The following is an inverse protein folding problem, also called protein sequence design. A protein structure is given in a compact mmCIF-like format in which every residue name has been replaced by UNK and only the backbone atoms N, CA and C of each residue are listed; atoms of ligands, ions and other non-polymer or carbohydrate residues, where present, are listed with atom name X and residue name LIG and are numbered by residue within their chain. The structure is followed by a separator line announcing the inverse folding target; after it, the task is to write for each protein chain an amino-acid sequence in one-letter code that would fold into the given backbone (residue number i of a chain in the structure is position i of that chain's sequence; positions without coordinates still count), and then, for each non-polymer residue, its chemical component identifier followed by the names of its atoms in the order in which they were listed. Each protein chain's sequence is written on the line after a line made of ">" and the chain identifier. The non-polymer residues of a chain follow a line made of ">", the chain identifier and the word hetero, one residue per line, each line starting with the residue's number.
data_IF_522177196036
#
_entry.id   IF_522177196036
#
_cell.length_a   1.000
_cell.length_b   1.000
_cell.length_c   1.000
_cell.angle_alpha   90.00
_cell.angle_beta   90.00
_cell.angle_gamma   90.00
#
_symmetry.space_group_name_H-M   'P 1'
#
loop_
_entity.id
_entity.type
_entity.pdbx_description
1 polymer ?
#
# COMPACT_ATOMS: atom_id res chain seq x y z
N UNK A 1 15.21 21.63 -17.55
CA UNK A 1 16.14 20.42 -18.14
C UNK A 1 15.63 18.73 -17.55
N UNK A 2 14.86 18.34 -18.61
CA UNK A 2 14.57 17.31 -17.64
C UNK A 2 15.88 16.11 -18.15
N UNK A 3 15.86 15.87 -16.66
CA UNK A 3 16.98 14.08 -16.81
C UNK A 3 15.93 13.43 -17.60
N UNK A 4 16.18 13.27 -18.90
CA UNK A 4 15.88 12.09 -19.33
C UNK A 4 16.26 10.57 -18.47
N UNK A 5 14.93 10.01 -17.75
CA UNK A 5 15.49 8.98 -17.14
C UNK A 5 15.70 7.67 -18.39
N UNK A 6 16.88 7.65 -18.44
CA UNK A 6 17.47 6.60 -19.77
C UNK A 6 16.90 5.14 -19.22
N UNK A 7 15.87 4.55 -19.64
CA UNK A 7 15.12 3.52 -19.14
C UNK A 7 16.18 2.29 -19.19
N UNK A 8 17.32 2.30 -18.77
CA UNK A 8 18.56 1.42 -17.98
C UNK A 8 17.35 0.86 -16.73
N UNK A 9 16.87 -0.23 -17.07
CA UNK A 9 16.36 -1.25 -15.82
C UNK A 9 17.52 -1.92 -14.97
N UNK A 10 17.32 -1.52 -13.76
CA UNK A 10 18.15 -1.53 -12.86
C UNK A 10 18.75 -2.73 -13.03
N UNK A 11 19.91 -3.11 -13.10
CA UNK A 11 20.54 -4.56 -13.32
C UNK A 11 20.33 -5.26 -11.87
N UNK A 12 19.45 -6.24 -11.58
CA UNK A 12 19.59 -6.99 -10.07
C UNK A 12 21.02 -7.88 -9.71
N UNK A 13 21.22 -7.14 -8.52
CA UNK A 13 22.63 -8.07 -8.56
C UNK A 13 22.00 -9.23 -7.48
N UNK A 14 22.54 -10.44 -8.05
CA UNK A 14 22.78 -11.62 -6.79
C UNK A 14 23.03 -11.58 -5.70
N UNK A 15 24.12 -11.08 -5.29
CA UNK A 15 24.47 -10.71 -3.90
C UNK A 15 24.05 -9.59 -2.94
N UNK A 16 23.89 -8.69 -3.83
CA UNK A 16 22.56 -7.47 -3.30
C UNK A 16 21.17 -7.67 -3.10
N UNK A 17 20.60 -8.71 -3.91
CA UNK A 17 19.76 -9.36 -3.21
C UNK A 17 19.49 -10.65 -2.49
N UNK A 18 20.84 -11.10 -2.11
CA UNK A 18 20.56 -11.71 -0.84
C UNK A 18 21.03 -10.73 0.72
N UNK A 19 21.55 -9.66 0.69
CA UNK A 19 21.52 -9.04 1.04
C UNK A 19 20.49 -7.81 1.55
N UNK A 20 19.87 -7.64 0.43
CA UNK A 20 18.36 -7.14 0.34
C UNK A 20 17.65 -8.33 1.51
N UNK A 21 17.52 -9.36 1.09
CA UNK A 21 16.36 -10.82 1.72
C UNK A 21 17.19 -10.78 3.17
N UNK A 22 18.54 -10.75 3.45
CA UNK A 22 18.80 -10.74 4.62
C UNK A 22 18.43 -9.68 5.30
N UNK A 23 18.57 -8.64 5.27
CA UNK A 23 18.16 -7.13 5.70
C UNK A 23 16.60 -7.27 6.29
N UNK A 24 15.66 -7.59 5.47
CA UNK A 24 14.32 -7.67 5.29
C UNK A 24 13.76 -8.85 6.58
N UNK A 25 14.56 -10.18 6.60
CA UNK A 25 14.14 -11.00 7.20
C UNK A 25 14.53 -10.18 9.00
N UNK A 26 15.70 -9.78 8.58
CA UNK A 26 16.17 -9.16 10.23
C UNK A 26 15.30 -7.90 10.68
N UNK A 27 14.91 -6.92 9.47
CA UNK A 27 14.03 -6.37 10.00
C UNK A 27 12.45 -6.72 10.52
N UNK A 28 12.35 -7.49 9.48
CA UNK A 28 11.06 -8.78 10.45
C UNK A 28 11.10 -8.89 11.62
N UNK A 29 12.31 -9.88 12.09
CA UNK A 29 12.53 -10.46 13.39
C UNK A 29 12.24 -8.66 13.97
N UNK A 30 13.26 -8.17 14.08
CA UNK A 30 13.01 -6.92 14.86
C UNK A 30 11.74 -6.12 14.88
N UNK A 31 11.17 -6.45 14.19
CA UNK A 31 9.56 -5.94 14.50
C UNK A 31 8.44 -6.53 15.09
N UNK A 32 8.92 -7.73 15.87
CA UNK A 32 8.00 -8.65 16.03
C UNK A 32 8.19 -8.39 17.70
N UNK A 33 9.36 -7.75 18.17
CA UNK A 33 9.36 -6.96 19.71
C UNK A 33 8.57 -5.49 19.43
N UNK A 34 8.48 -4.55 18.61
CA UNK A 34 7.84 -3.78 18.41
C UNK A 34 6.41 -3.66 18.26
N UNK A 35 6.27 -4.76 17.57
CA UNK A 35 4.71 -5.47 17.86
C UNK A 35 4.40 -5.65 19.01
N UNK A 36 5.26 -6.25 19.74
CA UNK A 36 4.81 -6.68 21.29
C UNK A 36 5.16 -5.11 22.28
N UNK A 37 5.42 -4.39 22.06
CA UNK A 37 5.27 -2.97 22.30
C UNK A 37 4.09 -1.98 22.21
N UNK A 38 3.56 -2.55 21.14
CA UNK A 38 2.57 -1.36 20.61
C UNK A 38 1.06 -1.95 20.94
N UNK A 39 0.72 -3.62 20.87
CA UNK A 39 0.21 -4.69 21.36
C UNK A 39 0.00 -4.30 22.86
N UNK A 40 0.55 -3.80 24.10
CA UNK A 40 0.31 -3.38 25.43
C UNK A 40 -0.28 -2.37 25.34
N UNK A 41 -0.70 -1.32 24.26
CA UNK A 41 -1.55 -0.38 24.35
C UNK A 41 -2.98 -0.61 24.60
N UNK A 42 -3.56 -0.49 25.83
CA UNK A 42 -4.94 -0.58 26.12
C UNK A 42 -5.59 -0.29 24.91
N UNK A 43 -7.09 -0.59 24.45
CA UNK A 43 -7.97 0.10 23.48
C UNK A 43 -8.04 -0.31 22.09
N UNK A 44 -6.38 -0.89 21.31
CA UNK A 44 -6.22 -0.54 20.10
C UNK A 44 -5.64 -2.25 19.65
N UNK A 45 -6.69 -2.81 19.49
CA UNK A 45 -5.75 -3.94 18.27
C UNK A 45 -5.12 -3.95 17.39
N UNK A 46 -3.73 -3.54 17.39
CA UNK A 46 -2.55 -3.61 15.95
C UNK A 46 -2.77 -5.15 15.38
N UNK A 47 -3.00 -4.81 14.26
CA UNK A 47 -2.27 -6.14 13.28
C UNK A 47 -0.82 -6.24 12.85
N UNK A 48 -0.31 -7.76 13.12
CA UNK A 48 1.27 -8.02 13.82
C UNK A 48 2.08 -7.24 12.20
N UNK A 49 2.07 -7.01 11.48
CA UNK A 49 2.48 -6.24 10.33
C UNK A 49 3.02 -4.79 10.52
N UNK A 50 2.40 -4.09 11.45
CA UNK A 50 2.70 -3.09 12.18
C UNK A 50 4.09 -3.19 12.67
N UNK A 51 4.11 -3.82 13.41
CA UNK A 51 5.76 -3.81 14.17
C UNK A 51 6.80 -3.91 13.01
N UNK A 52 6.25 -4.84 12.16
CA UNK A 52 7.09 -4.78 10.52
C UNK A 52 7.32 -3.62 10.11
N UNK A 53 6.86 -2.50 10.05
CA UNK A 53 6.51 -1.28 9.25
C UNK A 53 7.27 -0.45 9.73
N UNK A 54 6.69 -0.54 11.27
CA UNK A 54 8.11 0.74 12.28
C UNK A 54 9.62 0.15 11.86
N UNK A 55 9.50 -1.64 12.22
CA UNK A 55 11.08 -1.73 11.85
C UNK A 55 11.53 -1.66 11.16
N UNK A 56 11.01 -1.36 9.55
CA UNK A 56 11.32 -1.29 8.36
C UNK A 56 11.65 0.30 7.92
N UNK A 57 10.68 1.30 8.72
CA UNK A 57 11.09 2.22 8.67
C UNK A 57 12.25 3.22 9.35
N UNK A 58 12.39 2.70 10.72
CA UNK A 58 13.47 3.22 11.45
C UNK A 58 14.47 2.48 10.64
N UNK A 59 15.02 1.21 10.45
CA UNK A 59 15.49 0.40 9.55
C UNK A 59 16.33 1.35 8.67
N UNK A 60 15.45 1.80 7.57
CA UNK A 60 15.93 2.16 6.72
C UNK A 60 16.28 4.07 6.80
N UNK A 61 16.17 4.67 7.83
CA UNK A 61 16.54 5.74 8.63
C UNK A 61 17.70 5.92 9.31
N UNK A 62 17.74 4.90 9.96
CA UNK A 62 19.10 4.19 10.53
C UNK A 62 20.68 3.93 9.33
N UNK A 63 19.90 3.24 8.47
CA UNK A 63 21.26 3.33 7.22
C UNK A 63 21.36 4.22 6.40
N UNK A 64 20.40 4.86 5.90
CA UNK A 64 20.77 6.26 5.54
C UNK A 64 21.66 7.02 6.72
N UNK A 65 20.92 7.13 7.78
CA UNK A 65 21.76 8.08 8.21
C UNK A 65 23.64 7.63 8.86
N UNK A 66 23.98 6.29 8.57
CA UNK A 66 24.72 5.82 8.71
C UNK A 66 25.61 5.86 7.34
N UNK A 67 25.15 6.00 6.09
CA UNK A 67 25.39 5.93 5.02
C UNK A 67 25.69 4.51 4.18
N UNK A 68 24.99 3.73 5.00
CA UNK A 68 25.06 2.25 4.66
C UNK A 68 24.17 1.67 3.52
N UNK A 69 24.53 0.56 2.68
CA UNK A 69 23.67 0.62 1.63
C UNK A 69 22.12 -0.14 2.16
N UNK A 70 21.16 0.71 1.32
CA UNK A 70 19.60 0.84 1.57
C UNK A 70 18.77 -0.47 0.26
N UNK A 71 19.50 -0.98 -0.77
CA UNK A 71 19.40 -2.17 -1.55
C UNK A 71 18.38 -1.51 -1.96
N UNK A 72 17.57 -0.62 -2.37
CA UNK A 72 15.98 -0.26 -2.78
C UNK A 72 15.71 -0.70 -4.12
N UNK A 73 16.59 -0.94 -4.89
CA UNK A 73 15.96 -1.75 -5.86
C UNK A 73 15.58 -3.30 -5.98
N UNK A 74 16.27 -4.41 -5.34
CA UNK A 74 16.12 -5.20 -4.75
C UNK A 74 15.05 -5.49 -3.73
N UNK A 75 14.82 -4.48 -2.71
CA UNK A 75 13.71 -4.66 -2.17
C UNK A 75 12.77 -4.32 -2.84
N UNK A 76 12.27 -3.82 -3.87
CA UNK A 76 11.05 -3.31 -4.61
C UNK A 76 10.93 -4.44 -5.37
N UNK A 77 11.48 -5.77 -5.82
CA UNK A 77 12.04 -6.99 -6.53
C UNK A 77 11.44 -7.91 -5.26
N UNK A 78 11.87 -7.76 -4.18
CA UNK A 78 11.29 -8.53 -2.99
C UNK A 78 10.06 -8.37 -2.99
N UNK A 79 9.97 -7.31 -2.53
CA UNK A 79 8.17 -6.55 -2.44
C UNK A 79 7.38 -7.48 -3.37
N UNK A 80 7.45 -7.25 -4.57
CA UNK A 80 6.35 -7.67 -5.64
C UNK A 80 6.69 -8.97 -5.32
N UNK A 81 7.22 -9.44 -5.68
CA UNK A 81 7.41 -10.91 -5.28
C UNK A 81 7.10 -12.15 -3.90
N UNK A 82 7.43 -11.19 -2.88
CA UNK A 82 6.58 -11.65 -1.50
C UNK A 82 5.29 -11.46 -1.43
N UNK A 83 4.38 -10.09 -2.43
CA UNK A 83 3.17 -10.02 -2.33
C UNK A 83 2.69 -10.61 -3.15
N UNK A 84 2.69 -11.36 -4.57
CA UNK A 84 2.45 -12.01 -5.59
C UNK A 84 2.18 -13.45 -4.88
N UNK A 85 3.24 -13.86 -3.87
CA UNK A 85 3.12 -15.16 -3.32
C UNK A 85 2.25 -15.48 -2.22
N UNK A 86 2.37 -14.59 -1.77
CA UNK A 86 1.01 -14.11 -0.09
C UNK A 86 -0.06 -14.31 -0.84
N UNK A 87 -0.68 -13.46 -1.60
CA UNK A 87 -1.63 -13.28 -2.68
C UNK A 87 -1.96 -15.20 -3.07
N UNK A 88 -1.43 -15.13 -3.67
CA UNK A 88 -1.72 -16.93 -4.12
C UNK A 88 -1.77 -17.94 -3.01
N UNK A 89 -0.87 -17.97 -1.84
CA UNK A 89 -1.37 -18.29 -0.81
C UNK A 89 -2.84 -18.41 0.23
N UNK A 90 -2.83 -17.13 0.24
CA UNK A 90 -3.89 -16.63 0.45
C UNK A 90 -5.55 -17.20 -0.15
N UNK A 91 -5.17 -16.72 -1.60
CA UNK A 91 -6.37 -17.81 -2.59
C UNK A 91 -6.26 -19.09 -2.78
N UNK A 92 -5.45 -20.14 -2.13
CA UNK A 92 -5.22 -21.14 -2.32
C UNK A 92 -5.80 -21.67 -0.71
N UNK A 93 -5.41 -20.68 0.40
CA UNK A 93 -6.16 -21.21 1.69
C UNK A 93 -7.46 -21.11 1.75
N UNK A 94 -8.03 -20.20 1.64
CA UNK A 94 -9.49 -19.46 1.40
C UNK A 94 -10.43 -20.59 1.04
N UNK A 95 -11.27 -20.54 2.32
CA UNK A 95 -12.23 -21.22 2.07
C UNK A 95 -13.74 -20.94 0.91
N UNK A 96 -14.03 -21.26 0.02
CA UNK A 96 -14.89 -20.70 -0.78
C UNK A 96 -16.21 -20.91 -0.94
N UNK A 97 -16.27 -22.24 0.18
CA UNK A 97 -17.46 -23.00 0.46
C UNK A 97 -18.32 -21.72 1.38
N UNK A 98 -17.52 -21.57 2.49
CA UNK A 98 -17.87 -20.44 3.54
C UNK A 98 -18.05 -19.10 2.73
N UNK A 99 -17.58 -18.62 1.48
CA UNK A 99 -18.15 -17.46 1.25
C UNK A 99 -19.36 -17.23 0.12
N UNK A 100 -19.69 -18.77 -0.17
CA UNK A 100 -20.71 -19.08 -0.95
C UNK A 100 -22.22 -18.21 -0.61
N UNK A 101 -22.53 -18.43 0.75
CA UNK A 101 -23.59 -17.78 1.35
C UNK A 101 -23.83 -16.39 1.69
N UNK A 102 -22.73 -15.78 1.53
CA UNK A 102 -22.37 -14.43 1.65
C UNK A 102 -22.01 -13.53 0.42
N UNK A 103 -21.91 -14.64 -0.57
CA UNK A 103 -21.39 -14.01 -2.13
C UNK A 103 -22.12 -12.88 -2.73
N UNK A 104 -24.03 -13.36 -2.56
CA UNK A 104 -24.30 -12.09 -2.88
C UNK A 104 -24.49 -10.58 -2.19
N UNK A 105 -24.59 -10.55 -0.98
CA UNK A 105 -24.47 -9.96 -0.13
C UNK A 105 -22.97 -9.18 -0.49
N UNK A 106 -22.05 -9.28 -0.68
CA UNK A 106 -20.42 -8.93 -0.99
C UNK A 106 -20.41 -8.57 -2.44
N UNK A 107 -21.31 -9.03 -2.95
CA UNK A 107 -21.31 -8.36 -4.31
C UNK A 107 -22.38 -6.96 -4.86
N UNK A 108 -23.02 -7.11 -4.17
CA UNK A 108 -23.83 -5.52 -3.79
C UNK A 108 -22.87 -4.55 -3.37
N UNK A 109 -22.09 -4.76 -2.29
CA UNK A 109 -21.49 -4.12 -1.33
C UNK A 109 -20.28 -3.29 -2.54
N UNK A 110 -19.87 -4.32 -3.12
CA UNK A 110 -18.66 -4.55 -4.06
C UNK A 110 -18.98 -3.09 -4.96
N UNK A 111 -20.23 -3.69 -6.00
CA UNK A 111 -20.70 -2.86 -6.86
C UNK A 111 -20.99 -1.65 -5.89
N UNK A 112 -21.79 -1.31 -5.06
CA UNK A 112 -21.86 0.14 -4.16
C UNK A 112 -20.48 0.76 -3.73
N UNK A 113 -19.45 -0.31 -3.57
CA UNK A 113 -18.10 0.53 -3.05
C UNK A 113 -17.74 1.51 -4.71
N UNK A 114 -17.43 0.52 -5.38
CA UNK A 114 -16.92 0.90 -7.37
C UNK A 114 -18.07 2.35 -7.59
N UNK A 115 -19.06 2.38 -7.74
CA UNK A 115 -19.72 3.25 -7.86
C UNK A 115 -19.58 4.38 -6.66
N UNK A 116 -20.03 4.29 -5.75
CA UNK A 116 -19.35 5.39 -4.57
C UNK A 116 -17.86 5.77 -4.74
N UNK A 117 -16.61 5.26 -4.99
CA UNK A 117 -16.02 5.72 -5.28
C UNK A 117 -15.58 6.43 -6.69
N UNK A 118 -15.92 6.12 -7.57
CA UNK A 118 -16.29 7.12 -8.86
C UNK A 118 -16.86 8.14 -9.18
N UNK A 119 -17.96 7.93 -7.91
CA UNK A 119 -18.59 9.42 -7.77
C UNK A 119 -18.01 10.23 -6.51
N UNK A 120 -17.51 9.50 -5.69
CA UNK A 120 -17.14 10.59 -5.11
C UNK A 120 -15.44 11.02 -5.59
N UNK A 121 -14.72 10.05 -6.63
CA UNK A 121 -13.28 10.53 -7.44
C UNK A 121 -14.06 12.07 -7.99
N UNK A 122 -14.71 11.72 -8.94
CA UNK A 122 -15.54 12.97 -9.65
C UNK A 122 -16.01 14.22 -9.19
N UNK A 123 -16.60 14.14 -8.04
CA UNK A 123 -17.40 15.14 -7.32
C UNK A 123 -16.47 15.46 -5.72
N UNK A 124 -15.77 14.71 -5.48
CA UNK A 124 -15.16 15.10 -4.06
C UNK A 124 -13.59 15.42 -4.40
N UNK A 125 -12.90 14.21 -4.90
CA UNK A 125 -11.55 14.52 -5.19
C UNK A 125 -10.67 15.24 -6.60
N UNK A 126 -11.47 15.17 -7.26
CA UNK A 126 -10.87 15.95 -8.45
C UNK A 126 -11.29 16.99 -8.16
N UNK A 127 -12.10 18.27 -7.36
CA UNK A 127 -12.62 19.29 -6.24
C UNK A 127 -11.61 19.73 -5.82
N UNK A 128 -11.25 19.09 -4.53
CA UNK A 128 -10.29 19.28 -3.53
C UNK A 128 -8.55 19.40 -4.44
N UNK A 129 -8.42 18.36 -5.67
CA UNK A 129 -6.96 18.50 -5.89
C UNK A 129 -6.87 19.25 -6.38
N UNK A 130 -7.50 20.67 -7.29
CA UNK A 130 -7.27 21.53 -8.09
C UNK A 130 -7.96 21.74 -8.90
N UNK A 131 -8.60 20.76 -9.73
CA UNK A 131 -9.24 20.87 -10.63
C UNK A 131 -8.36 21.10 -12.28
N UNK A 132 -7.16 21.05 -11.87
CA UNK A 132 -6.20 20.44 -13.49
C UNK A 132 -6.03 18.80 -13.68
N UNK A 133 -5.07 18.98 -14.71
CA UNK A 133 -4.73 17.75 -15.10
C UNK A 133 -3.60 16.80 -13.95
N UNK A 134 -3.08 18.16 -13.44
CA UNK A 134 -2.60 16.95 -11.78
C UNK A 134 -3.71 16.18 -10.71
N UNK A 135 -4.66 16.72 -10.55
CA UNK A 135 -5.90 16.69 -10.23
C UNK A 135 -6.36 15.49 -10.89
N UNK A 136 -6.69 15.71 -12.31
CA UNK A 136 -7.32 14.37 -13.03
C UNK A 136 -6.39 12.77 -12.67
N UNK A 137 -5.32 13.27 -12.69
CA UNK A 137 -4.06 11.74 -12.35
C UNK A 137 -4.43 11.61 -10.90
N UNK A 138 -4.19 12.26 -9.92
CA UNK A 138 -4.60 12.32 -8.75
C UNK A 138 -5.92 11.11 -8.02
N UNK A 139 -6.68 12.06 -8.50
CA UNK A 139 -8.55 11.18 -8.68
C UNK A 139 -8.37 9.78 -9.26
N UNK A 140 -7.39 9.93 -10.23
CA UNK A 140 -7.72 7.67 -11.12
C UNK A 140 -6.31 6.98 -10.26
N UNK A 141 -5.73 8.00 -9.53
CA UNK A 141 -5.15 7.33 -8.44
C UNK A 141 -5.70 7.06 -6.90
N UNK A 142 -6.40 7.76 -6.56
CA UNK A 142 -7.48 7.76 -5.49
C UNK A 142 -8.74 6.16 -5.89
N UNK A 143 -9.09 6.34 -7.51
CA UNK A 143 -10.07 5.72 -7.63
C UNK A 143 -9.50 4.00 -7.42
N UNK A 144 -8.20 4.06 -8.03
CA UNK A 144 -7.70 3.03 -8.33
C UNK A 144 -7.45 2.44 -6.58
N UNK A 145 -6.91 3.27 -5.63
CA UNK A 145 -6.33 2.78 -4.19
C UNK A 145 -8.01 2.33 -3.75
N UNK A 146 -9.25 2.97 -4.05
CA UNK A 146 -9.99 2.97 -2.99
C UNK A 146 -11.01 1.48 -3.59
N UNK A 147 -10.22 1.23 -4.69
CA UNK A 147 -10.85 -0.13 -5.40
C UNK A 147 -10.11 -1.49 -4.83
N UNK A 148 -9.07 -1.38 -4.34
CA UNK A 148 -8.40 -2.25 -3.47
C UNK A 148 -7.07 -2.41 -3.40
N UNK A 149 -5.94 -1.41 -3.80
CA UNK A 149 -4.38 -1.57 -3.70
C UNK A 149 -3.87 -0.34 -4.07
N UNK A 150 -2.85 -0.12 -3.49
CA UNK A 150 -1.73 0.72 -3.97
C UNK A 150 -1.70 0.35 -5.68
N UNK A 151 -1.06 -0.34 -5.74
CA UNK A 151 -0.52 -0.90 -7.39
C UNK A 151 -1.64 -0.55 -8.07
N UNK A 152 -2.81 -0.23 -7.95
CA UNK A 152 -4.19 0.33 -9.24
C UNK A 152 -4.07 1.69 -9.10
N UNK A 153 -3.83 2.13 -7.93
CA UNK A 153 -3.24 3.64 -7.82
C UNK A 153 -2.63 3.92 -8.74
N UNK A 154 -1.36 3.78 -8.62
CA UNK A 154 -0.25 3.85 -9.73
C UNK A 154 -0.72 3.24 -11.27
N UNK A 155 -1.37 2.18 -11.42
CA UNK A 155 -1.77 1.59 -12.61
C UNK A 155 -2.49 2.93 -13.40
N UNK A 156 -3.50 3.45 -12.41
CA UNK A 156 -4.89 4.22 -12.94
C UNK A 156 -3.87 5.36 -13.42
N UNK A 157 -3.02 6.32 -12.79
CA UNK A 157 -2.22 7.02 -12.21
C UNK A 157 -1.32 7.21 -13.75
N UNK A 158 -0.53 6.43 -14.44
CA UNK A 158 0.10 5.73 -15.31
C UNK A 158 -1.05 5.45 -16.70
N UNK A 159 -1.82 4.94 -16.77
CA UNK A 159 -2.69 4.66 -17.90
C UNK A 159 -2.96 6.41 -18.31
N UNK A 160 -3.24 7.35 -17.20
CA UNK A 160 -3.77 8.67 -17.75
C UNK A 160 -2.31 9.51 -17.89
N UNK A 161 -1.67 9.52 -17.41
CA UNK A 161 -0.28 9.64 -17.94
C UNK A 161 0.47 9.48 -19.02
N UNK A 162 0.63 8.20 -19.70
CA UNK A 162 1.14 7.65 -20.56
C UNK A 162 -0.03 8.19 -22.30
N UNK A 163 -1.20 8.56 -22.07
CA UNK A 163 -2.12 8.83 -22.97
C UNK A 163 -2.00 10.90 -23.00
N UNK A 164 -1.98 10.95 -21.92
CA UNK A 164 -1.95 12.55 -21.54
C UNK A 164 -0.68 13.24 -21.51
N UNK A 165 0.20 12.65 -21.25
CA UNK A 165 1.43 13.47 -20.90
C UNK A 165 1.82 13.27 -19.36
N UNK A 166 3.57 12.85 -18.81
CA UNK A 166 3.79 12.75 -17.68
C UNK A 166 3.07 14.09 -16.86
N UNK A 167 3.24 13.71 -15.84
CA UNK A 167 3.00 14.78 -14.53
C UNK A 167 3.85 14.52 -12.86
N UNK A 168 5.07 14.78 -12.94
CA UNK A 168 5.83 14.33 -12.04
C UNK A 168 5.35 14.62 -10.07
N UNK A 169 4.84 15.25 -10.39
CA UNK A 169 4.39 16.10 -9.09
C UNK A 169 3.03 15.08 -8.70
N UNK A 170 2.12 15.08 -9.60
CA UNK A 170 0.73 14.14 -8.56
C UNK A 170 1.29 12.57 -8.73
N UNK A 171 1.98 11.92 -9.83
CA UNK A 171 2.86 10.74 -9.88
C UNK A 171 3.69 10.04 -8.04
N UNK A 172 4.39 11.56 -7.88
CA UNK A 172 4.89 11.11 -6.63
C UNK A 172 4.51 11.57 -5.54
N UNK A 173 3.51 12.53 -4.98
CA UNK A 173 2.78 12.68 -4.37
C UNK A 173 1.32 12.10 -3.66
N UNK A 174 0.54 11.59 -4.80
CA UNK A 174 -0.28 10.93 -4.60
C UNK A 174 -0.37 9.64 -3.74
N UNK A 175 0.81 8.63 -4.37
CA UNK A 175 0.66 6.80 -3.89
C UNK A 175 1.93 7.27 -2.66
N UNK A 176 2.72 8.26 -2.05
CA UNK A 176 3.48 8.68 -0.73
C UNK A 176 2.21 9.54 0.24
N UNK A 177 1.23 9.72 0.00
CA UNK A 177 0.60 10.01 1.36
C UNK A 177 -0.46 9.22 1.10
N UNK A 178 -0.96 8.69 0.16
CA UNK A 178 -2.13 7.46 0.37
C UNK A 178 -1.04 6.30 1.18
N UNK A 179 0.12 6.37 1.20
CA UNK A 179 0.28 4.82 2.06
C UNK A 179 0.88 5.27 3.24
N UNK A 180 1.21 6.33 3.21
CA UNK A 180 0.79 6.87 5.06
C UNK A 180 -0.61 6.95 5.47
N UNK A 181 -1.06 7.13 4.91
CA UNK A 181 -2.74 7.82 5.47
C UNK A 181 -2.94 6.22 5.86
N UNK A 182 -3.30 5.50 4.57
CA UNK A 182 -3.61 3.96 4.49
C UNK A 182 -3.44 3.20 5.71
N UNK A 183 -1.68 3.03 5.98
CA UNK A 183 -0.94 2.20 6.57
C UNK A 183 -1.18 2.74 8.10
N UNK A 184 -1.54 3.70 8.26
CA UNK A 184 -1.43 4.31 9.78
C UNK A 184 -2.88 4.51 10.07
N UNK A 185 -4.26 4.93 9.45
CA UNK A 185 -5.37 5.13 9.51
C UNK A 185 -6.15 4.04 9.28
N UNK A 186 -5.82 2.96 8.51
CA UNK A 186 -7.18 2.31 8.45
C UNK A 186 -7.26 1.03 9.41
N UNK A 187 -5.49 0.28 9.87
CA UNK A 187 -5.94 -0.57 11.22
C UNK A 187 -6.48 0.11 12.51
N UNK A 188 -6.19 1.25 12.54
CA UNK A 188 -6.67 2.37 13.55
C UNK A 188 -8.27 1.99 13.47
N UNK A 189 -8.90 2.34 12.34
CA UNK A 189 -10.14 2.43 11.95
C UNK A 189 -10.89 1.26 12.02
N UNK A 190 -10.57 0.28 11.70
CA UNK A 190 -10.96 -1.08 11.96
C UNK A 190 -10.61 -1.96 13.25
N UNK A 191 -10.07 -1.46 13.73
CA UNK A 191 -9.91 -1.61 15.41
C UNK A 191 -10.89 -1.34 15.60
N UNK A 192 -11.21 0.16 15.87
CA UNK A 192 -12.34 0.99 16.66
C UNK A 192 -13.27 0.36 15.75
N UNK A 193 -13.56 0.33 14.02
CA UNK A 193 -15.31 -0.30 13.89
C UNK A 193 -15.56 -2.02 14.51
N UNK A 194 -14.30 -2.89 14.45
CA UNK A 194 -14.33 -4.12 15.15
C UNK A 194 -15.02 -4.37 16.33
N UNK A 195 -14.53 -3.14 17.48
CA UNK A 195 -15.18 -3.12 18.76
C UNK A 195 -16.88 -2.46 18.81
N UNK A 196 -16.54 -1.74 17.89
CA UNK A 196 -18.09 -1.09 18.28
C UNK A 196 -19.14 -2.03 17.54
N UNK A 197 -18.81 -2.85 16.88
CA UNK A 197 -19.67 -4.29 15.86
C UNK A 197 -19.86 -5.22 17.49
N UNK A 198 -18.38 -5.63 17.94
CA UNK A 198 -18.55 -6.85 19.13
C UNK A 198 -19.78 -6.20 19.82
N UNK A 199 -19.28 -4.56 20.46
CA UNK A 199 -20.70 -4.12 21.31
C UNK A 199 -21.61 -4.15 21.02
N UNK A 200 -22.07 -3.74 19.45
CA UNK A 200 -23.99 -4.32 19.25
C UNK A 200 -24.41 -5.38 18.88
N UNK A 201 -23.54 -6.91 18.96
CA UNK A 201 -23.71 -8.06 19.23
C UNK A 201 -23.86 -9.20 20.75
#
# INVERSE_FOLDING_TARGET
>A
PMAETTGVKPELNNTNMIMAFALAMLLAALGMPIYCLLDNIPMIEMPKFIGCLFAGVIGRNVLEAVGAKTYTVEMDALEHMFLELYLALVLMTTDFTKLAPVAGQMGIILVGQAIFIALFGIFVSYNMFGRDYGAAVMTAGNIGWGCGAGSNAVANEKAIMDEYGWHNIAWVLYPSFAVIIDDIYNPIFLSIAGSLVNNLR
#
